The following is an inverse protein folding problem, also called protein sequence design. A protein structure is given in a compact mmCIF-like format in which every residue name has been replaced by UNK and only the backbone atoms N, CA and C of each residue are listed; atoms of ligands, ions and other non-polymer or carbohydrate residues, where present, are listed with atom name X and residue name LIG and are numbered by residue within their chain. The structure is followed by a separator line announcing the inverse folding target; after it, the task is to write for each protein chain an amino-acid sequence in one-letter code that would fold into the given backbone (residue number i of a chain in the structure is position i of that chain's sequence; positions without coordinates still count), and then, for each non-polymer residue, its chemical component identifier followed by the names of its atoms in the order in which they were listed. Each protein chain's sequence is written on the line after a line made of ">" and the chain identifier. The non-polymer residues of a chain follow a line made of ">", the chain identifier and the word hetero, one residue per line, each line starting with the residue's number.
data_IF_130166329466
#
_entry.id   IF_130166329466
#
_cell.length_a   1.000
_cell.length_b   1.000
_cell.length_c   1.000
_cell.angle_alpha   90.00
_cell.angle_beta   90.00
_cell.angle_gamma   90.00
#
_symmetry.space_group_name_H-M   'P 1'
#
loop_
_entity.id
_entity.type
_entity.pdbx_description
1 polymer ?
#
# COMPACT_ATOMS: atom_id res chain seq x y z
N UNK A 1 -53.35 17.81 -36.12
CA UNK A 1 -52.45 17.12 -36.28
C UNK A 1 -51.10 17.28 -36.20
N UNK A 2 -50.71 17.86 -36.82
CA UNK A 2 -49.18 17.87 -37.39
C UNK A 2 -48.03 18.66 -36.21
N UNK A 3 -48.45 19.09 -35.42
CA UNK A 3 -47.97 19.70 -34.06
C UNK A 3 -47.77 18.71 -33.29
N UNK A 4 -48.28 17.56 -32.86
CA UNK A 4 -48.16 16.95 -31.47
C UNK A 4 -47.23 15.95 -32.24
N UNK A 5 -47.24 15.41 -33.43
CA UNK A 5 -46.20 14.73 -33.86
C UNK A 5 -45.05 15.03 -33.89
N UNK A 6 -44.63 16.57 -34.12
CA UNK A 6 -43.31 17.09 -33.97
C UNK A 6 -43.12 17.00 -32.66
N UNK A 7 -43.98 17.35 -31.38
CA UNK A 7 -43.68 17.31 -29.79
C UNK A 7 -42.93 15.69 -29.52
N UNK A 8 -44.21 14.53 -30.04
CA UNK A 8 -43.64 13.49 -29.62
C UNK A 8 -42.69 13.03 -30.13
N UNK A 9 -41.87 13.24 -31.32
CA UNK A 9 -40.94 12.71 -31.61
C UNK A 9 -39.50 13.78 -31.20
N UNK A 10 -39.61 14.88 -30.70
CA UNK A 10 -38.74 15.59 -30.19
C UNK A 10 -39.02 15.05 -28.62
N UNK A 11 -39.69 14.51 -27.87
CA UNK A 11 -39.99 13.80 -26.80
C UNK A 11 -39.04 12.26 -26.32
N UNK A 12 -39.36 12.06 -27.74
CA UNK A 12 -38.49 10.27 -28.13
C UNK A 12 -37.03 10.63 -28.41
N UNK A 13 -36.59 11.57 -28.74
CA UNK A 13 -35.49 11.94 -28.84
C UNK A 13 -34.59 12.30 -27.82
N UNK A 14 -35.11 12.69 -26.90
CA UNK A 14 -34.57 13.64 -25.65
C UNK A 14 -34.18 12.47 -24.85
N UNK A 15 -34.76 11.15 -24.71
CA UNK A 15 -35.02 9.84 -23.68
C UNK A 15 -33.68 9.12 -24.30
N UNK A 16 -33.31 9.12 -25.75
CA UNK A 16 -32.17 8.31 -26.38
C UNK A 16 -30.62 8.90 -25.70
N UNK A 17 -30.48 10.60 -24.80
CA UNK A 17 -28.95 10.69 -24.64
C UNK A 17 -29.01 10.40 -23.63
N UNK A 18 -29.68 9.56 -22.48
CA UNK A 18 -29.79 9.26 -21.02
C UNK A 18 -28.30 8.03 -20.85
N UNK A 19 -27.81 7.23 -21.86
CA UNK A 19 -27.18 6.11 -21.73
C UNK A 19 -25.80 6.81 -21.83
N UNK A 20 -25.00 7.67 -20.99
CA UNK A 20 -23.73 7.69 -20.53
C UNK A 20 -23.37 7.13 -19.99
N UNK A 21 -22.66 5.58 -20.84
CA UNK A 21 -21.90 4.65 -20.07
C UNK A 21 -20.61 5.41 -19.02
N UNK A 22 -20.77 5.30 -17.99
CA UNK A 22 -19.38 5.87 -17.48
C UNK A 22 -18.52 5.24 -17.89
N UNK A 23 -17.58 5.32 -19.07
CA UNK A 23 -16.79 4.82 -19.27
C UNK A 23 -15.28 5.35 -18.38
N UNK A 24 -14.77 4.36 -17.30
CA UNK A 24 -14.03 4.59 -16.07
C UNK A 24 -13.25 5.17 -16.99
N UNK A 25 -12.07 5.89 -16.83
CA UNK A 25 -10.91 6.83 -17.05
C UNK A 25 -9.95 5.98 -17.31
N UNK A 26 -9.62 6.16 -18.72
CA UNK A 26 -8.87 4.84 -19.71
C UNK A 26 -7.44 5.46 -19.41
N UNK A 27 -7.20 6.52 -18.37
CA UNK A 27 -6.00 7.16 -17.89
C UNK A 27 -5.06 6.46 -17.03
N UNK A 28 -3.89 6.13 -17.76
CA UNK A 28 -2.70 4.84 -17.01
C UNK A 28 -2.84 5.72 -15.49
N UNK A 29 -2.40 5.23 -14.54
CA UNK A 29 -1.92 5.50 -13.03
C UNK A 29 -1.14 6.24 -13.74
N UNK A 30 -0.85 7.96 -12.86
CA UNK A 30 0.22 8.38 -13.40
C UNK A 30 1.28 7.69 -12.19
N UNK A 31 2.70 7.38 -12.47
CA UNK A 31 3.28 6.33 -11.65
C UNK A 31 4.29 8.40 -11.16
N UNK A 32 3.63 8.69 -10.45
CA UNK A 32 5.09 9.85 -9.51
C UNK A 32 5.66 9.42 -8.83
N UNK A 33 7.41 9.31 -9.02
CA UNK A 33 8.07 8.98 -8.79
C UNK A 33 8.24 9.26 -7.55
N UNK A 34 8.49 10.93 -7.30
CA UNK A 34 9.06 11.54 -6.18
C UNK A 34 7.44 11.68 -5.08
N UNK A 35 6.37 11.06 -5.31
CA UNK A 35 5.90 10.48 -4.50
C UNK A 35 6.24 9.13 -3.34
N UNK A 36 6.90 8.59 -3.73
CA UNK A 36 7.52 7.56 -3.59
C UNK A 36 9.33 7.76 -2.96
N UNK A 37 9.42 9.50 -3.03
CA UNK A 37 10.83 10.06 -2.62
C UNK A 37 10.67 9.39 -0.97
N UNK A 38 11.56 8.89 -0.67
CA UNK A 38 11.61 7.79 0.58
C UNK A 38 11.72 8.91 1.81
N UNK A 39 10.39 9.09 2.24
CA UNK A 39 10.63 9.87 3.37
C UNK A 39 10.61 9.11 4.29
N UNK A 40 11.43 9.93 5.05
CA UNK A 40 12.45 9.18 6.36
C UNK A 40 10.85 8.33 7.73
N UNK A 41 12.11 7.37 7.93
CA UNK A 41 11.22 5.83 8.29
C UNK A 41 10.47 6.58 9.90
N UNK A 42 9.27 6.57 9.84
CA UNK A 42 8.78 6.67 11.48
C UNK A 42 8.60 5.28 11.88
N UNK A 43 8.53 5.34 12.92
CA UNK A 43 8.52 3.75 14.06
C UNK A 43 7.29 3.68 13.92
N UNK A 44 6.59 2.55 14.03
CA UNK A 44 5.35 2.33 14.15
C UNK A 44 5.07 1.40 15.45
N UNK A 45 3.74 1.31 15.80
CA UNK A 45 3.44 0.38 16.93
C UNK A 45 3.85 -0.91 16.16
N UNK A 46 4.67 -2.24 17.06
CA UNK A 46 4.33 -3.50 16.87
C UNK A 46 5.91 -3.65 16.23
N UNK A 47 6.56 -2.29 15.73
CA UNK A 47 7.86 -2.67 14.95
C UNK A 47 8.76 -3.31 16.57
N UNK A 48 9.93 -3.86 15.80
CA UNK A 48 11.18 -4.19 16.70
C UNK A 48 12.43 -3.68 16.80
N UNK A 49 12.37 -2.70 17.55
CA UNK A 49 13.61 -2.30 17.72
C UNK A 49 14.51 -2.92 18.85
N UNK A 50 16.39 -2.84 18.20
CA UNK A 50 17.22 -3.12 18.83
C UNK A 50 18.20 -1.43 19.23
N UNK A 51 17.80 -1.31 20.74
CA UNK A 51 18.74 -0.49 21.50
C UNK A 51 20.31 -0.88 21.61
N UNK A 52 20.79 -0.41 21.02
CA UNK A 52 22.33 -0.94 21.28
C UNK A 52 22.78 0.57 22.24
N UNK A 53 23.68 0.28 23.00
CA UNK A 53 24.53 1.65 23.81
C UNK A 53 26.14 0.82 24.00
N UNK A 54 26.83 1.64 23.13
CA UNK A 54 28.07 1.45 23.04
C UNK A 54 29.15 0.89 24.44
N UNK A 55 29.72 0.01 24.68
CA UNK A 55 30.72 -0.63 26.16
C UNK A 55 29.19 -0.95 27.06
N UNK A 56 27.99 -0.42 26.96
CA UNK A 56 26.74 -1.13 28.16
C UNK A 56 26.38 -2.60 27.52
N UNK A 57 26.06 -3.73 27.56
CA UNK A 57 25.56 -4.57 26.88
C UNK A 57 24.29 -4.80 27.84
N UNK A 58 24.83 -4.64 29.03
CA UNK A 58 23.37 -4.87 29.94
C UNK A 58 22.34 -3.40 30.02
N UNK A 59 22.78 -2.28 29.42
CA UNK A 59 21.78 -1.42 28.85
C UNK A 59 20.84 -1.48 27.46
N UNK A 60 21.68 -2.87 26.85
CA UNK A 60 21.19 -2.77 25.26
C UNK A 60 19.89 -3.67 25.33
N UNK A 61 19.07 -3.60 25.01
CA UNK A 61 17.67 -4.11 24.92
C UNK A 61 16.92 -4.44 23.50
N UNK A 62 16.44 -5.13 22.96
CA UNK A 62 15.50 -5.51 21.59
C UNK A 62 14.16 -5.64 22.19
N UNK A 63 13.70 -4.77 21.88
CA UNK A 63 11.76 -4.56 22.23
C UNK A 63 11.08 -3.82 21.51
N UNK A 64 9.73 -4.40 21.13
CA UNK A 64 8.45 -4.15 20.39
C UNK A 64 8.36 -2.89 20.73
N UNK A 65 7.87 -2.13 19.73
CA UNK A 65 6.97 -0.79 19.99
C UNK A 65 5.23 -1.07 20.51
N UNK A 66 5.27 -0.76 21.55
CA UNK A 66 3.92 -1.51 22.67
C UNK A 66 2.67 -0.14 22.07
N UNK A 67 1.62 -0.86 22.02
CA UNK A 67 0.23 0.10 21.35
C UNK A 67 0.37 1.54 21.63
N UNK A 68 0.83 1.79 22.68
CA UNK A 68 1.14 3.25 23.46
C UNK A 68 1.95 3.91 22.58
N UNK A 69 2.89 3.28 22.01
CA UNK A 69 3.53 4.24 21.24
C UNK A 69 5.25 3.84 21.90
N UNK A 70 5.43 3.83 23.24
CA UNK A 70 6.81 3.52 23.51
C UNK A 70 7.15 2.34 23.73
N UNK A 71 8.71 2.26 24.27
CA UNK A 71 9.36 1.18 24.53
C UNK A 71 9.84 1.21 26.18
N UNK A 72 10.47 -0.12 26.18
CA UNK A 72 11.04 0.68 27.43
C UNK A 72 12.46 -0.15 27.97
N UNK A 73 13.47 1.05 28.33
CA UNK A 73 14.72 0.86 28.25
C UNK A 73 15.55 0.25 29.61
N UNK A 74 16.28 -0.29 29.59
CA UNK A 74 16.82 -0.46 30.87
C UNK A 74 17.48 0.85 31.36
N UNK A 75 17.57 1.26 33.20
CA UNK A 75 17.68 2.33 34.10
C UNK A 75 16.83 3.47 33.68
N UNK A 76 15.92 4.04 32.36
CA UNK A 76 15.53 5.09 32.52
C UNK A 76 14.03 4.72 31.94
N UNK A 77 13.50 3.86 31.83
CA UNK A 77 12.06 3.22 31.74
C UNK A 77 11.77 3.58 30.44
N UNK A 78 10.50 4.22 30.37
CA UNK A 78 9.58 4.29 29.21
C UNK A 78 10.00 5.69 28.68
N UNK A 79 10.30 5.08 27.07
CA UNK A 79 10.55 6.41 26.01
C UNK A 79 9.58 5.99 24.66
N UNK A 80 9.11 7.50 23.87
CA UNK A 80 8.75 7.54 23.26
C UNK A 80 8.98 7.17 21.72
N UNK A 81 8.51 6.28 21.38
CA UNK A 81 9.49 5.61 19.87
C UNK A 81 8.52 6.32 18.44
N UNK A 82 6.92 5.73 19.21
CA UNK A 82 6.09 5.65 17.85
C UNK A 82 5.87 7.11 17.11
N UNK A 83 6.06 7.28 15.70
CA UNK A 83 5.90 8.68 15.58
C UNK A 83 7.36 9.46 14.80
N UNK A 84 7.98 8.65 16.10
CA UNK A 84 9.65 9.32 15.93
C UNK A 84 10.61 8.54 14.70
N UNK A 85 11.89 9.16 14.28
CA UNK A 85 12.54 8.57 13.57
C UNK A 85 13.18 7.82 14.87
N UNK A 86 14.48 6.83 14.49
CA UNK A 86 15.16 5.79 14.82
C UNK A 86 16.45 7.18 15.65
N UNK A 87 16.79 7.73 15.05
CA UNK A 87 18.10 8.92 15.26
C UNK A 87 17.27 9.90 16.41
N UNK A 88 15.95 10.12 16.21
CA UNK A 88 15.43 11.29 17.55
C UNK A 88 15.07 10.10 18.34
N UNK A 89 14.73 8.80 18.47
CA UNK A 89 14.47 7.77 19.40
C UNK A 89 16.05 7.86 20.41
N UNK A 90 16.93 7.61 19.73
CA UNK A 90 18.35 7.56 19.87
C UNK A 90 19.10 8.53 20.72
N UNK A 91 18.69 9.88 20.31
CA UNK A 91 18.62 11.20 20.80
C UNK A 91 18.17 11.63 22.13
N UNK A 92 16.71 10.99 22.54
CA UNK A 92 16.31 11.01 23.51
C UNK A 92 16.64 9.97 24.64
N UNK A 93 17.40 8.78 23.88
CA UNK A 93 17.61 8.06 25.11
C UNK A 93 18.68 8.20 25.55
N UNK A 94 19.96 8.70 24.57
CA UNK A 94 21.46 8.99 24.91
C UNK A 94 21.08 10.47 26.06
N UNK A 95 20.53 11.43 25.84
CA UNK A 95 20.26 12.22 26.80
C UNK A 95 19.85 11.47 28.12
N UNK A 96 18.66 11.23 28.49
CA UNK A 96 17.98 10.33 29.38
C UNK A 96 19.21 9.70 29.82
N UNK A 97 20.51 8.95 29.61
CA UNK A 97 21.32 8.39 30.00
C UNK A 97 22.18 9.35 30.87
N UNK A 98 22.69 10.24 30.44
CA UNK A 98 23.56 10.92 30.84
C UNK A 98 23.59 11.20 32.68
N UNK A 99 22.60 10.80 32.90
CA UNK A 99 22.30 10.89 34.28
C UNK A 99 22.86 9.45 35.17
N UNK A 100 22.97 8.42 34.23
CA UNK A 100 23.43 7.43 35.11
C UNK A 100 24.89 6.84 34.75
N UNK A 101 25.05 7.28 32.91
CA UNK A 101 26.79 6.87 32.58
C UNK A 101 26.97 8.49 31.34
N UNK A 102 28.48 8.11 31.70
CA UNK A 102 28.98 9.32 31.07
C UNK A 102 29.10 9.10 29.87
N UNK A 103 28.86 10.28 29.02
CA UNK A 103 29.32 9.97 27.49
C UNK A 103 28.53 9.12 26.75
N UNK A 104 27.53 8.57 27.23
CA UNK A 104 26.55 7.51 26.74
C UNK A 104 26.47 7.70 24.66
N UNK A 105 26.89 6.45 24.37
CA UNK A 105 27.02 6.15 22.79
C UNK A 105 25.97 5.19 22.50
N UNK A 106 24.71 6.04 21.33
CA UNK A 106 22.99 5.37 21.49
C UNK A 106 22.83 5.15 20.32
N UNK A 107 22.61 3.89 19.55
CA UNK A 107 22.20 3.39 18.37
C UNK A 107 20.62 2.65 18.46
N UNK A 108 20.21 3.07 17.81
CA UNK A 108 18.61 2.59 18.08
C UNK A 108 18.41 2.39 16.42
N UNK A 109 18.17 0.80 15.78
CA UNK A 109 18.08 -0.07 14.87
C UNK A 109 16.43 -0.48 14.59
N UNK A 110 15.97 -0.40 13.81
CA UNK A 110 14.77 -0.93 13.26
C UNK A 110 15.14 -2.82 12.79
N UNK A 111 14.93 -3.77 13.68
CA UNK A 111 15.12 -4.89 12.82
C UNK A 111 13.78 -5.50 12.56
N UNK A 112 12.94 -5.32 12.69
CA UNK A 112 11.72 -5.67 11.72
C UNK A 112 10.77 -4.40 11.97
N UNK A 113 10.18 -4.22 10.70
CA UNK A 113 9.27 -3.14 10.21
C UNK A 113 7.65 -3.76 10.03
N UNK A 114 7.28 -4.39 10.97
CA UNK A 114 5.80 -4.49 11.30
C UNK A 114 4.97 -3.68 10.78
N UNK A 115 4.93 -2.69 11.47
CA UNK A 115 3.96 -1.90 11.47
C UNK A 115 3.78 -1.31 10.04
N UNK A 116 5.49 -1.21 9.07
CA UNK A 116 5.06 -0.72 7.07
C UNK A 116 4.23 -1.81 6.96
N UNK A 117 4.68 -3.29 7.11
CA UNK A 117 4.24 -4.74 6.30
C UNK A 117 2.81 -4.80 6.81
N UNK A 118 1.87 -3.97 7.86
CA UNK A 118 1.00 -4.05 8.12
C UNK A 118 0.24 -3.21 7.22
N UNK A 119 0.46 -1.98 7.24
CA UNK A 119 -0.42 -0.74 6.89
C UNK A 119 0.05 -0.25 5.20
N UNK A 120 1.12 -0.98 4.72
CA UNK A 120 1.36 -1.46 3.30
C UNK A 120 1.18 -2.34 2.73
N UNK A 121 0.04 -2.50 2.25
CA UNK A 121 -0.23 -4.26 1.72
C UNK A 121 -1.09 -3.94 0.31
N UNK A 122 -0.53 -4.52 -0.64
CA UNK A 122 -1.87 -4.76 -2.09
C UNK A 122 -2.50 -5.74 -1.87
N UNK A 123 -3.81 -6.08 -2.09
CA UNK A 123 -4.88 -7.06 -2.22
C UNK A 123 -4.92 -7.80 -3.79
N UNK A 124 -4.71 -8.77 -3.68
CA UNK A 124 -5.24 -9.31 -5.02
C UNK A 124 -6.68 -10.60 -3.84
N UNK A 125 -7.58 -10.25 -5.59
CA UNK A 125 -8.56 -11.30 -5.19
C UNK A 125 -9.12 -11.22 -6.41
N UNK A 126 -10.54 -12.62 -6.47
CA UNK A 126 -11.05 -13.37 -7.65
C UNK A 126 -10.37 -14.16 -7.93
N UNK A 127 -10.65 -14.56 -9.13
CA UNK A 127 -10.16 -15.79 -10.23
C UNK A 127 -8.66 -15.78 -9.95
N UNK A 128 -8.05 -15.98 -8.71
CA UNK A 128 -6.60 -16.31 -8.76
C UNK A 128 -6.30 -17.33 -7.74
N UNK A 129 -5.30 -18.14 -7.97
CA UNK A 129 -4.75 -19.68 -7.10
C UNK A 129 -5.31 -19.26 -5.61
N UNK A 130 -4.55 -18.23 -4.79
CA UNK A 130 -4.55 -18.14 -3.79
C UNK A 130 -4.78 -16.28 -3.49
N UNK A 131 -6.44 -16.02 -3.31
CA UNK A 131 -6.64 -14.60 -2.46
C UNK A 131 -5.68 -14.17 -1.49
N UNK A 132 -5.09 -12.95 -1.79
CA UNK A 132 -4.24 -12.49 -0.85
C UNK A 132 -4.08 -10.79 -0.74
N UNK A 133 -3.33 -10.62 0.56
CA UNK A 133 -2.61 -9.68 0.99
C UNK A 133 -1.46 -10.04 1.19
N UNK A 134 -0.56 -9.04 0.13
CA UNK A 134 0.76 -9.08 0.53
C UNK A 134 1.58 -7.84 1.04
N UNK A 135 2.96 -7.89 1.37
CA UNK A 135 2.83 -6.57 1.82
C UNK A 135 3.70 -5.75 0.15
N UNK A 136 3.70 -4.42 0.68
CA UNK A 136 3.94 -3.32 -0.76
C UNK A 136 5.67 -3.32 -0.81
N UNK A 137 6.06 -3.70 -1.85
CA UNK A 137 7.51 -3.42 -2.37
C UNK A 137 7.43 -2.28 -3.16
N UNK A 138 8.67 -1.29 -2.93
CA UNK A 138 9.19 -0.28 -4.02
C UNK A 138 9.15 -0.76 -5.66
N UNK A 139 8.46 -0.40 -6.61
CA UNK A 139 8.85 -0.85 -7.85
C UNK A 139 7.39 -1.85 -8.63
N UNK A 140 6.86 -2.28 -7.22
CA UNK A 140 6.06 -3.51 -7.41
C UNK A 140 5.19 -3.33 -8.43
N UNK A 141 4.26 -4.06 -9.38
CA UNK A 141 3.45 -3.99 -10.29
C UNK A 141 2.04 -4.95 -10.26
N UNK A 142 1.16 -4.55 -11.02
CA UNK A 142 0.16 -5.56 -11.19
C UNK A 142 0.66 -7.22 -11.42
N UNK A 143 1.65 -7.51 -12.36
CA UNK A 143 2.08 -8.70 -12.47
C UNK A 143 2.82 -9.48 -11.14
N UNK A 144 3.20 -8.42 -10.61
CA UNK A 144 4.29 -9.22 -9.23
C UNK A 144 2.98 -9.67 -8.73
N UNK A 145 2.15 -8.86 -8.50
CA UNK A 145 1.40 -9.18 -6.76
C UNK A 145 0.47 -10.31 -7.36
N UNK A 146 -0.16 -10.27 -8.61
CA UNK A 146 -0.62 -12.12 -8.91
C UNK A 146 -0.36 -12.89 -9.13
N UNK A 147 0.96 -12.83 -9.90
CA UNK A 147 2.11 -13.80 -9.39
C UNK A 147 2.64 -14.40 -8.17
N UNK A 148 2.36 -13.18 -6.90
CA UNK A 148 2.61 -13.62 -5.83
C UNK A 148 1.32 -14.47 -5.04
N UNK A 149 -0.23 -14.05 -5.77
CA UNK A 149 -1.20 -14.72 -5.68
C UNK A 149 -1.38 -16.27 -6.16
N UNK A 150 -0.30 -16.57 -6.52
CA UNK A 150 0.27 -17.72 -7.37
C UNK A 150 -0.48 -17.74 -8.75
N UNK A 151 -0.75 -16.73 -9.55
CA UNK A 151 -1.42 -16.67 -10.66
C UNK A 151 -2.86 -16.48 -10.70
N UNK A 152 -3.42 -16.50 -12.15
CA UNK A 152 -4.58 -16.65 -12.26
C UNK A 152 -5.36 -18.78 -12.44
N UNK A 153 -6.40 -18.81 -12.20
CA UNK A 153 -7.30 -19.60 -12.67
C UNK A 153 -7.60 -20.30 -13.74
N UNK A 154 -7.90 -21.00 -14.14
CA UNK A 154 -8.50 -21.59 -15.76
C UNK A 154 -9.74 -20.99 -15.95
N UNK A 155 -10.54 -20.45 -15.10
CA UNK A 155 -12.03 -20.20 -14.84
C UNK A 155 -11.82 -18.67 -14.88
N UNK A 156 -10.43 -17.63 -15.03
CA UNK A 156 -10.47 -16.53 -14.35
C UNK A 156 -10.94 -15.66 -16.01
N UNK A 157 -10.88 -14.40 -16.13
CA UNK A 157 -11.23 -13.50 -17.69
C UNK A 157 -10.20 -12.58 -17.54
N UNK A 158 -8.81 -13.09 -17.69
CA UNK A 158 -7.74 -11.87 -17.53
C UNK A 158 -7.71 -10.54 -18.32
N UNK A 159 -8.11 -10.31 -19.11
CA UNK A 159 -8.08 -9.00 -19.88
C UNK A 159 -9.41 -8.00 -19.44
N UNK A 160 -10.23 -8.63 -18.61
CA UNK A 160 -11.30 -8.21 -17.75
C UNK A 160 -10.76 -7.63 -16.32
N UNK A 161 -9.30 -7.99 -15.90
CA UNK A 161 -8.61 -7.75 -14.66
C UNK A 161 -8.67 -6.22 -14.34
N UNK A 162 -8.69 -5.88 -13.50
CA UNK A 162 -9.40 -4.17 -12.86
C UNK A 162 -8.50 -3.78 -11.66
N UNK A 163 -7.42 -2.63 -11.55
CA UNK A 163 -6.97 -1.90 -10.15
C UNK A 163 -7.62 -1.76 -9.95
N UNK A 164 -7.98 -1.15 -8.60
CA UNK A 164 -9.11 -0.23 -7.73
C UNK A 164 -7.91 0.55 -6.99
N UNK A 165 -7.59 1.53 -7.41
CA UNK A 165 -6.81 2.81 -6.06
C UNK A 165 -7.78 3.90 -5.46
N UNK A 166 -7.61 3.56 -4.09
CA UNK A 166 -8.45 4.58 -3.39
C UNK A 166 -7.61 6.21 -2.94
N UNK A 167 -7.69 7.15 -3.32
CA UNK A 167 -7.49 8.53 -3.09
C UNK A 167 -8.12 8.62 -2.02
N UNK A 168 -8.17 9.98 -1.21
CA UNK A 168 -8.60 10.21 0.35
C UNK A 168 -10.42 10.36 -0.24
N UNK A 169 -10.67 10.71 -1.10
CA UNK A 169 -11.81 10.91 -1.54
C UNK A 169 -12.61 10.47 -2.79
N UNK A 170 -11.94 9.33 -4.12
CA UNK A 170 -12.19 9.18 -4.47
C UNK A 170 -11.60 7.71 -4.93
N UNK A 171 -12.55 6.79 -5.53
CA UNK A 171 -11.72 5.01 -5.53
C UNK A 171 -11.88 5.38 -7.04
N UNK A 172 -10.57 4.88 -7.90
CA UNK A 172 -10.60 4.91 -9.42
C UNK A 172 -10.39 3.32 -9.41
N UNK A 173 -10.75 3.50 -10.89
CA UNK A 173 -10.49 1.91 -11.76
C UNK A 173 -9.83 2.17 -12.97
N UNK A 174 -8.61 1.04 -13.06
CA UNK A 174 -8.13 0.97 -14.32
C UNK A 174 -7.71 -0.29 -14.78
N UNK A 175 -8.35 -0.96 -15.55
CA UNK A 175 -8.45 -1.54 -16.54
C UNK A 175 -7.19 -2.56 -16.99
N UNK A 176 -7.27 -3.84 -16.81
CA UNK A 176 -5.55 -4.10 -16.92
C UNK A 176 -5.94 -5.49 -17.75
N UNK A 177 -4.88 -5.46 -18.90
CA UNK A 177 -5.06 -6.84 -20.20
C UNK A 177 -4.01 -7.89 -19.79
N UNK A 178 -4.10 -8.34 -18.24
CA UNK A 178 -3.77 -9.31 -17.92
C UNK A 178 -3.35 -10.86 -18.37
N UNK A 179 -4.05 -10.90 -19.37
CA UNK A 179 -3.80 -12.30 -20.53
C UNK A 179 -2.84 -11.85 -21.84
N UNK A 180 -2.57 -10.31 -21.98
CA UNK A 180 -1.61 -9.67 -23.16
C UNK A 180 -0.61 -10.07 -21.56
N UNK A 181 -0.51 -9.34 -21.16
CA UNK A 181 0.91 -9.32 -20.34
C UNK A 181 1.34 -11.03 -20.43
N UNK A 182 0.70 -11.98 -19.61
CA UNK A 182 0.99 -13.19 -19.36
C UNK A 182 1.17 -13.83 -20.98
N UNK A 183 0.44 -13.78 -21.77
CA UNK A 183 0.60 -14.59 -22.68
C UNK A 183 1.50 -13.94 -24.19
N UNK A 184 1.17 -12.76 -24.57
CA UNK A 184 2.27 -11.81 -25.24
C UNK A 184 3.43 -10.67 -25.30
N UNK A 185 3.45 -11.12 -24.18
CA UNK A 185 4.24 -10.15 -23.15
C UNK A 185 4.33 -8.54 -23.09
N UNK A 186 2.49 -8.09 -23.58
CA UNK A 186 2.36 -6.55 -23.56
C UNK A 186 2.21 -5.76 -22.45
N UNK A 187 3.24 -5.04 -21.97
CA UNK A 187 3.41 -4.45 -20.81
C UNK A 187 2.50 -3.02 -20.62
N UNK A 188 1.74 -2.73 -21.49
CA UNK A 188 1.52 -1.35 -21.73
C UNK A 188 0.17 -1.25 -20.35
N UNK A 189 -0.30 -2.26 -19.80
CA UNK A 189 -1.52 -2.24 -18.97
C UNK A 189 -0.46 -2.85 -17.48
N UNK A 190 0.48 -2.90 -17.62
CA UNK A 190 1.07 -3.28 -16.05
C UNK A 190 2.11 -2.13 -15.61
N UNK A 191 0.43 -1.80 -14.85
CA UNK A 191 0.68 -0.56 -13.95
C UNK A 191 1.42 -0.60 -12.83
N UNK A 192 2.40 0.02 -12.48
CA UNK A 192 2.68 0.06 -10.74
C UNK A 192 1.53 0.27 -9.82
N UNK A 193 1.93 -0.61 -8.93
CA UNK A 193 0.52 -0.45 -7.65
C UNK A 193 0.81 0.45 -6.59
N UNK A 194 0.30 0.65 -5.85
CA UNK A 194 0.55 1.75 -4.36
C UNK A 194 -0.09 1.07 -3.51
N UNK A 195 0.50 1.39 -2.07
CA UNK A 195 -0.38 0.77 -0.79
C UNK A 195 -1.79 0.68 -0.61
N UNK A 196 -2.43 0.06 -0.51
CA UNK A 196 -3.99 0.13 -0.26
C UNK A 196 -4.46 -0.53 -1.91
N UNK A 197 -3.67 -0.66 -2.60
CA UNK A 197 -4.15 -1.01 -3.88
C UNK A 197 -5.39 -2.77 -3.81
N UNK A 198 -6.13 -2.30 -4.57
CA UNK A 198 -6.59 -3.66 -4.67
C UNK A 198 -6.56 -4.33 -6.53
N UNK A 199 -6.30 -5.45 -6.63
CA UNK A 199 -6.16 -6.02 -7.70
C UNK A 199 -7.61 -6.78 -7.80
N UNK A 200 -8.01 -6.91 -8.99
CA UNK A 200 -9.47 -7.97 -8.68
C UNK A 200 -9.34 -8.51 -10.17
N UNK A 201 -9.35 -10.16 -10.35
CA UNK A 201 -9.19 -10.70 -11.59
C UNK A 201 -10.62 -11.41 -11.38
N UNK A 202 -11.47 -10.74 -12.57
CA UNK A 202 -12.79 -11.70 -12.48
C UNK A 202 -12.88 -13.06 -12.56
N UNK A 203 -14.18 -13.95 -12.82
CA UNK A 203 -14.36 -15.18 -13.48
C UNK A 203 -14.79 -14.53 -14.77
N UNK A 204 -15.16 -15.62 -15.83
CA UNK A 204 -15.71 -15.83 -17.07
C UNK A 204 -17.02 -16.11 -16.64
N UNK A 205 -17.78 -15.17 -17.51
CA UNK A 205 -19.36 -14.87 -17.49
C UNK A 205 -19.56 -15.95 -18.57
N UNK A 206 -20.60 -17.19 -18.32
CA UNK A 206 -20.57 -18.36 -19.48
C UNK A 206 -22.42 -17.12 -19.91
#
# INVERSE_FOLDING_TARGET
>A
MKIYQALLAALFSLVLAACATTQGSTDAPVFNPDAQAMTQYHIGVDDLLEVSVWNNPDLSVKVPVRPDGRITVPLIGDVVAGGKTPDQVSADIKERLKSFIRDPQVAVIVTELRSHEYLLRVRVTGAVRNPVSIPYHQGMTVLDAVLAAGGITEFAAPDRTELYRKTKSTTSSYAVRLGQILQDGKLGTNYPVQPGDVITVPQRSF
#
